data_IF_365750521365
#
_entry.id   IF_365750521365
#
_cell.length_a   1.000
_cell.length_b   1.000
_cell.length_c   1.000
_cell.angle_alpha   90.00
_cell.angle_beta   90.00
_cell.angle_gamma   90.00
#
_symmetry.space_group_name_H-M   'P 1'
#
loop_
_entity.id
_entity.type
_entity.pdbx_description
1 polymer ?
#
# COMPACT_ATOMS: atom_id res chain seq x y z
N UNK A 1 0.06 60.01 47.43
CA UNK A 1 1.08 60.39 48.38
C UNK A 1 0.87 60.49 49.68
N UNK A 2 1.94 59.90 50.49
CA UNK A 2 2.14 59.87 52.12
C UNK A 2 2.58 58.73 52.11
N UNK A 3 3.33 57.68 51.71
CA UNK A 3 4.11 57.00 52.45
C UNK A 3 5.30 58.01 52.93
N UNK A 4 5.83 57.31 54.18
CA UNK A 4 7.17 57.86 54.58
C UNK A 4 6.77 58.80 55.73
N UNK A 5 5.99 58.33 57.00
CA UNK A 5 6.40 58.86 58.55
C UNK A 5 6.34 58.34 59.73
N UNK A 6 6.14 56.97 59.48
CA UNK A 6 6.10 55.81 60.56
C UNK A 6 7.36 54.80 60.28
N UNK A 7 8.07 55.09 59.43
CA UNK A 7 9.63 54.76 59.20
C UNK A 7 10.10 54.63 60.31
N UNK A 8 10.25 55.42 61.23
CA UNK A 8 11.20 55.61 62.65
C UNK A 8 11.21 54.69 63.63
N UNK A 9 10.78 53.45 63.21
CA UNK A 9 10.92 51.90 64.61
C UNK A 9 11.43 51.34 64.02
N UNK A 10 12.22 50.54 63.12
CA UNK A 10 12.78 49.36 62.45
C UNK A 10 13.81 49.51 62.15
N UNK A 11 14.53 49.36 63.21
CA UNK A 11 16.18 49.20 63.74
C UNK A 11 17.03 49.21 65.51
N UNK A 12 16.87 48.80 66.08
CA UNK A 12 17.43 47.58 66.02
C UNK A 12 16.83 46.67 67.11
N UNK A 13 16.71 45.36 66.77
CA UNK A 13 16.19 44.00 67.57
C UNK A 13 16.05 42.91 66.72
N UNK A 14 16.85 42.61 65.63
CA UNK A 14 17.42 41.18 65.07
C UNK A 14 18.49 40.72 65.80
N UNK A 15 18.55 39.94 66.25
CA UNK A 15 19.63 39.64 67.07
C UNK A 15 20.03 38.91 68.16
N UNK A 16 18.80 38.18 68.49
CA UNK A 16 19.20 37.66 69.98
C UNK A 16 17.53 36.90 70.10
N UNK A 17 17.42 35.65 69.68
CA UNK A 17 16.88 34.01 70.23
C UNK A 17 17.18 33.15 69.12
N UNK A 18 18.01 31.92 69.04
CA UNK A 18 17.66 31.47 68.61
C UNK A 18 17.60 30.32 69.58
N UNK A 19 16.50 29.69 70.14
CA UNK A 19 16.43 28.44 71.44
C UNK A 19 15.16 27.06 71.46
N UNK A 20 15.80 26.01 70.80
CA UNK A 20 14.26 25.04 70.24
C UNK A 20 15.18 24.74 69.30
N UNK A 21 15.38 23.35 69.54
CA UNK A 21 15.00 22.33 70.68
C UNK A 21 13.89 20.86 69.66
N UNK A 22 14.86 19.69 69.01
CA UNK A 22 14.02 18.70 68.84
C UNK A 22 14.89 18.25 67.63
N UNK A 23 15.44 17.15 68.07
CA UNK A 23 15.57 15.73 67.57
C UNK A 23 15.64 15.30 66.16
N UNK A 24 16.80 15.32 65.36
CA UNK A 24 17.08 14.85 63.90
C UNK A 24 16.98 13.16 63.70
N UNK A 25 15.79 12.72 63.02
CA UNK A 25 15.85 11.53 62.83
C UNK A 25 17.14 10.98 61.23
N UNK A 26 17.93 10.49 61.66
CA UNK A 26 18.71 10.36 60.43
C UNK A 26 18.37 9.64 59.25
N UNK A 27 18.43 10.59 58.18
CA UNK A 27 18.24 10.58 56.82
C UNK A 27 19.24 9.24 56.35
N UNK A 28 18.54 7.74 56.51
CA UNK A 28 19.40 6.92 55.94
C UNK A 28 19.18 6.98 54.16
N UNK A 29 19.98 7.53 53.28
CA UNK A 29 20.12 7.77 51.70
C UNK A 29 19.80 5.63 51.79
N UNK A 30 18.93 5.74 51.15
CA UNK A 30 18.99 3.99 50.22
C UNK A 30 18.77 4.52 48.91
N UNK A 31 20.14 4.35 48.30
CA UNK A 31 20.20 4.35 47.68
C UNK A 31 19.89 3.07 45.97
N UNK A 32 18.13 3.11 46.71
CA UNK A 32 18.21 2.05 45.63
C UNK A 32 18.40 2.67 44.37
N UNK A 33 18.82 1.36 43.31
CA UNK A 33 19.15 0.97 42.27
C UNK A 33 18.08 1.42 40.97
N UNK A 34 16.99 2.23 41.21
CA UNK A 34 15.68 2.34 40.80
C UNK A 34 16.00 2.51 38.87
N UNK A 35 15.67 1.06 38.29
CA UNK A 35 15.77 0.89 36.95
C UNK A 35 15.02 2.17 36.29
N UNK A 36 16.07 3.04 35.46
CA UNK A 36 15.62 3.76 34.57
C UNK A 36 14.11 3.79 33.99
N UNK A 37 13.22 4.55 34.16
CA UNK A 37 11.49 5.04 33.52
C UNK A 37 10.88 4.28 34.44
N UNK A 38 11.19 4.08 35.64
CA UNK A 38 10.11 3.87 36.72
C UNK A 38 9.96 4.61 37.86
N UNK A 39 8.95 5.03 37.89
CA UNK A 39 8.32 6.07 39.33
C UNK A 39 7.62 5.36 40.03
N UNK A 40 7.87 5.37 41.68
CA UNK A 40 7.54 5.18 42.57
C UNK A 40 6.59 6.10 43.24
N UNK A 41 5.31 5.84 43.49
CA UNK A 41 4.18 6.48 44.02
C UNK A 41 3.49 5.98 45.21
N UNK A 42 3.37 7.04 46.95
CA UNK A 42 2.86 6.34 47.97
C UNK A 42 1.20 6.51 47.70
N UNK A 43 0.27 5.83 48.05
CA UNK A 43 -0.88 5.61 48.68
C UNK A 43 -1.78 6.44 48.76
N UNK A 44 -1.01 7.83 49.74
CA UNK A 44 -1.68 9.13 49.54
C UNK A 44 -1.69 9.73 48.62
N UNK A 45 -0.68 9.89 47.46
CA UNK A 45 -0.54 10.14 46.17
C UNK A 45 -1.24 9.72 44.88
N UNK A 46 -0.85 8.39 45.13
CA UNK A 46 -1.84 7.11 43.86
C UNK A 46 -3.39 7.87 44.26
N UNK A 47 -4.30 8.22 45.23
CA UNK A 47 -5.68 8.10 45.92
C UNK A 47 -5.44 9.69 45.45
N UNK A 48 -4.95 10.32 45.75
CA UNK A 48 -4.73 11.92 45.76
C UNK A 48 -5.23 11.94 43.68
N UNK A 49 -4.40 11.07 43.16
CA UNK A 49 -4.71 11.46 41.54
C UNK A 49 -5.86 10.33 41.18
N UNK A 50 -6.61 9.60 41.80
CA UNK A 50 -7.28 8.95 41.12
C UNK A 50 -7.08 8.29 40.48
N UNK A 51 -5.74 7.10 40.16
CA UNK A 51 -5.20 6.23 39.38
C UNK A 51 -6.16 4.99 39.09
N UNK A 52 -6.83 4.71 38.20
CA UNK A 52 -7.15 3.26 37.94
C UNK A 52 -6.84 2.52 37.03
N UNK A 53 -6.51 1.21 37.40
CA UNK A 53 -6.16 0.63 36.54
C UNK A 53 -6.82 -0.45 35.84
N UNK A 54 -6.43 -0.57 34.77
CA UNK A 54 -7.03 -1.55 33.73
C UNK A 54 -6.45 -2.65 33.56
N UNK A 55 -7.13 -3.83 32.90
CA UNK A 55 -6.20 -4.88 32.52
C UNK A 55 -6.39 -4.64 30.80
N UNK A 56 -5.11 -5.36 30.10
CA UNK A 56 -5.16 -6.03 29.02
C UNK A 56 -6.00 -6.24 28.36
N UNK A 57 -6.78 -6.04 27.33
CA UNK A 57 -8.11 -7.26 26.41
C UNK A 57 -7.76 -6.97 24.89
N UNK A 58 -7.53 -8.23 24.91
CA UNK A 58 -7.28 -8.36 23.05
C UNK A 58 -8.52 -8.23 22.13
N UNK A 59 -8.80 -7.44 21.29
CA UNK A 59 -10.01 -7.35 20.70
C UNK A 59 -9.74 -7.24 19.18
N UNK A 60 -10.70 -8.04 18.74
CA UNK A 60 -10.79 -8.12 17.15
C UNK A 60 -11.39 -6.65 16.54
N UNK A 61 -9.99 -5.97 16.14
CA UNK A 61 -10.63 -4.92 15.56
C UNK A 61 -10.36 -5.48 13.77
N UNK A 62 -11.66 -5.38 13.48
CA UNK A 62 -12.48 -5.80 12.12
C UNK A 62 -12.34 -4.71 11.41
N UNK A 63 -11.38 -3.63 10.80
CA UNK A 63 -11.18 -2.61 9.84
C UNK A 63 -11.98 -3.22 8.59
N UNK A 64 -13.17 -2.87 8.37
CA UNK A 64 -13.38 -3.17 7.04
C UNK A 64 -13.35 -1.90 5.84
N UNK A 65 -12.28 -2.80 5.15
CA UNK A 65 -11.91 -2.00 3.53
C UNK A 65 -12.62 -2.02 2.49
N UNK A 66 -13.24 -0.76 2.34
CA UNK A 66 -14.47 -0.76 0.78
C UNK A 66 -13.64 -0.67 -0.38
N UNK A 67 -13.72 -1.15 -0.83
CA UNK A 67 -12.96 -1.35 -2.47
C UNK A 67 -13.56 -1.38 -3.37
N UNK A 68 -13.39 -0.73 -4.12
CA UNK A 68 -14.77 -0.94 -5.97
C UNK A 68 -13.20 -1.31 -6.96
N UNK A 69 -14.38 -2.64 -7.53
CA UNK A 69 -13.47 -3.13 -8.99
C UNK A 69 -14.53 -2.68 -9.67
N UNK A 70 -13.79 -3.36 -11.53
CA UNK A 70 -14.07 -3.32 -12.44
C UNK A 70 -14.03 -4.70 -12.91
N UNK A 71 -14.87 -5.16 -13.81
CA UNK A 71 -15.37 -7.01 -14.72
C UNK A 71 -14.19 -6.48 -15.65
N UNK A 72 -13.51 -7.52 -15.22
CA UNK A 72 -12.63 -7.64 -16.54
C UNK A 72 -12.48 -8.74 -17.45
N UNK A 73 -12.77 -9.16 -18.78
CA UNK A 73 -12.83 -9.97 -19.64
C UNK A 73 -10.99 -10.42 -19.33
N UNK A 74 -11.02 -11.60 -18.92
CA UNK A 74 -9.65 -12.33 -19.03
C UNK A 74 -8.54 -12.38 -20.44
N UNK A 75 -7.63 -11.95 -20.62
CA UNK A 75 -6.91 -11.86 -21.79
C UNK A 75 -7.37 -13.32 -22.33
N UNK A 76 -7.07 -14.57 -21.63
CA UNK A 76 -7.36 -15.84 -22.48
C UNK A 76 -8.50 -16.38 -22.99
N UNK A 77 -9.68 -15.58 -22.48
CA UNK A 77 -11.16 -15.04 -23.60
C UNK A 77 -11.58 -14.13 -24.40
N UNK A 78 -10.41 -13.20 -24.86
CA UNK A 78 -10.25 -12.21 -25.46
C UNK A 78 -9.52 -12.84 -27.12
N UNK A 79 -9.80 -12.40 -28.43
CA UNK A 79 -9.07 -13.17 -29.68
C UNK A 79 -9.35 -11.76 -30.37
N UNK A 80 -7.98 -11.51 -31.05
CA UNK A 80 -7.64 -10.64 -31.81
C UNK A 80 -7.97 -11.22 -33.48
N UNK A 81 -8.68 -10.73 -34.25
CA UNK A 81 -8.23 -11.85 -35.93
C UNK A 81 -7.59 -10.62 -36.64
N UNK A 82 -6.76 -11.14 -36.95
CA UNK A 82 -5.91 -9.81 -38.18
C UNK A 82 -5.73 -10.68 -39.81
N UNK A 83 -6.26 -10.63 -41.01
CA UNK A 83 -5.28 -11.16 -41.94
C UNK A 83 -3.67 -10.87 -41.77
N UNK A 84 -3.60 -12.03 -42.34
CA UNK A 84 -2.02 -12.39 -42.83
C UNK A 84 -1.72 -11.96 -44.11
N UNK A 85 -2.51 -12.11 -44.93
CA UNK A 85 -2.30 -11.21 -46.23
C UNK A 85 -3.32 -9.80 -46.40
N UNK A 86 -2.93 -8.22 -46.84
CA UNK A 86 -3.66 -7.21 -46.74
C UNK A 86 -4.76 -7.60 -47.64
N UNK A 87 -5.95 -7.23 -48.06
CA UNK A 87 -7.34 -7.51 -48.96
C UNK A 87 -8.50 -6.75 -48.61
N UNK A 88 -9.14 -6.42 -49.91
CA UNK A 88 -10.22 -5.52 -50.00
C UNK A 88 -11.47 -6.69 -49.14
N UNK A 89 -12.15 -5.84 -48.70
CA UNK A 89 -13.28 -6.46 -47.91
C UNK A 89 -14.66 -6.81 -48.94
N UNK A 90 -14.56 -7.72 -49.37
CA UNK A 90 -15.78 -8.26 -50.16
C UNK A 90 -16.83 -8.28 -49.61
N UNK A 91 -16.75 -9.03 -48.47
CA UNK A 91 -18.14 -9.43 -47.65
C UNK A 91 -18.05 -9.58 -45.91
N UNK A 92 -18.81 -8.76 -45.67
CA UNK A 92 -18.55 -8.81 -43.97
C UNK A 92 -19.85 -9.77 -43.65
N UNK A 93 -20.04 -10.39 -42.78
CA UNK A 93 -20.82 -11.20 -41.84
C UNK A 93 -21.17 -11.23 -40.49
N UNK A 94 -20.86 -10.54 -40.55
CA UNK A 94 -20.95 -9.73 -38.96
C UNK A 94 -20.97 -8.68 -38.15
N UNK A 95 -22.07 -7.96 -37.64
CA UNK A 95 -21.46 -6.71 -37.16
C UNK A 95 -21.54 -6.61 -35.75
N UNK A 96 -20.95 -5.62 -35.02
CA UNK A 96 -20.73 -5.31 -33.65
C UNK A 96 -21.83 -5.42 -32.76
N UNK A 97 -21.63 -6.34 -31.74
CA UNK A 97 -22.93 -7.03 -30.66
C UNK A 97 -23.17 -8.24 -31.53
N UNK A 98 -22.37 -9.38 -32.80
CA UNK A 98 -23.37 -10.23 -32.59
C UNK A 98 -22.22 -11.21 -31.91
N UNK A 99 -22.99 -12.10 -31.49
CA UNK A 99 -22.50 -13.42 -30.94
C UNK A 99 -21.91 -14.11 -31.97
N UNK A 100 -20.97 -14.94 -31.97
CA UNK A 100 -20.18 -15.36 -32.78
C UNK A 100 -19.62 -16.54 -32.11
N UNK A 101 -19.26 -18.11 -32.73
CA UNK A 101 -18.63 -18.86 -32.44
C UNK A 101 -17.53 -19.61 -33.01
N UNK A 102 -16.75 -20.36 -32.72
CA UNK A 102 -15.34 -20.71 -33.01
C UNK A 102 -15.44 -21.38 -34.44
N UNK A 103 -14.56 -20.62 -35.08
CA UNK A 103 -14.57 -21.18 -36.71
C UNK A 103 -15.91 -20.72 -37.63
N UNK A 104 -16.67 -19.57 -37.34
CA UNK A 104 -17.38 -18.96 -37.96
C UNK A 104 -16.80 -18.16 -38.82
N UNK A 105 -16.88 -17.53 -40.20
CA UNK A 105 -16.86 -16.57 -40.87
C UNK A 105 -17.03 -15.19 -40.50
N UNK A 106 -15.91 -14.45 -40.30
CA UNK A 106 -16.40 -13.05 -40.19
C UNK A 106 -16.20 -11.90 -41.11
N UNK A 107 -15.64 -12.11 -42.14
CA UNK A 107 -15.34 -11.31 -43.85
C UNK A 107 -14.57 -12.11 -44.37
N UNK A 108 -14.59 -11.97 -45.76
CA UNK A 108 -14.50 -13.20 -46.85
C UNK A 108 -13.26 -11.52 -47.07
N UNK A 109 -11.73 -11.81 -47.65
CA UNK A 109 -11.05 -10.86 -48.58
C UNK A 109 -10.51 -11.22 -49.46
N UNK A 110 -10.21 -10.17 -50.47
CA UNK A 110 -9.60 -10.81 -51.57
C UNK A 110 -8.47 -9.97 -51.67
N UNK A 111 -7.47 -10.49 -52.49
CA UNK A 111 -6.32 -9.46 -52.95
C UNK A 111 -5.66 -10.26 -54.05
N UNK A 112 -4.95 -9.51 -55.08
CA UNK A 112 -4.63 -10.09 -55.91
C UNK A 112 -2.92 -11.00 -55.57
N UNK A 113 -2.20 -10.53 -54.43
CA UNK A 113 -1.48 -10.94 -54.24
C UNK A 113 -1.40 -12.68 -54.01
N UNK A 114 -2.32 -12.87 -53.55
CA UNK A 114 -2.84 -14.82 -53.62
C UNK A 114 -2.68 -15.32 -54.71
N UNK A 115 -3.08 -14.76 -55.61
CA UNK A 115 -2.63 -15.09 -57.13
C UNK A 115 -1.13 -15.19 -57.59
N UNK A 116 -0.57 -14.25 -57.28
CA UNK A 116 1.12 -14.04 -57.25
C UNK A 116 1.78 -15.22 -56.63
N UNK A 117 1.34 -15.45 -55.29
CA UNK A 117 1.91 -16.51 -54.27
C UNK A 117 1.30 -18.07 -54.88
N UNK A 118 0.52 -18.16 -55.28
CA UNK A 118 0.19 -19.44 -55.90
C UNK A 118 0.87 -20.06 -57.41
N UNK A 119 0.85 -18.57 -58.28
CA UNK A 119 1.71 -19.23 -59.33
C UNK A 119 3.38 -19.25 -59.22
N UNK A 120 3.77 -18.60 -58.11
CA UNK A 120 5.28 -18.68 -57.76
C UNK A 120 5.13 -20.29 -57.15
N UNK A 121 4.10 -20.30 -56.22
CA UNK A 121 4.17 -21.83 -55.76
C UNK A 121 4.39 -22.87 -56.88
N UNK A 122 3.78 -22.53 -58.01
CA UNK A 122 3.55 -23.55 -59.10
C UNK A 122 4.70 -23.75 -59.85
N UNK A 123 5.34 -22.62 -60.04
CA UNK A 123 6.79 -22.68 -60.80
C UNK A 123 8.18 -23.30 -60.09
N UNK A 124 7.75 -23.08 -58.78
CA UNK A 124 9.17 -23.46 -58.24
C UNK A 124 8.96 -25.09 -57.73
N UNK A 125 7.56 -25.29 -57.79
CA UNK A 125 7.27 -27.01 -57.69
C UNK A 125 7.53 -27.48 -58.52
N UNK A 126 7.05 -26.91 -59.72
CA UNK A 126 8.14 -27.81 -61.35
C UNK A 126 9.07 -27.51 -61.07
N UNK A 127 9.72 -26.32 -61.03
CA UNK A 127 11.19 -26.19 -61.29
C UNK A 127 12.08 -27.71 -60.61
N UNK A 128 12.01 -27.51 -59.05
CA UNK A 128 11.75 -28.49 -58.04
C UNK A 128 11.76 -29.58 -58.13
N UNK A 129 10.78 -30.60 -58.96
CA UNK A 129 10.35 -31.90 -59.52
C UNK A 129 11.48 -31.88 -60.44
N UNK A 130 11.24 -30.91 -61.42
CA UNK A 130 12.61 -31.27 -62.63
C UNK A 130 14.15 -31.60 -62.40
N UNK A 131 14.37 -30.45 -60.91
CA UNK A 131 15.86 -30.89 -60.57
C UNK A 131 16.35 -32.25 -59.61
N UNK A 132 15.07 -32.85 -59.15
CA UNK A 132 14.86 -33.79 -58.16
C UNK A 132 15.29 -34.94 -59.42
N UNK A 133 14.29 -34.86 -60.73
CA UNK A 133 14.75 -36.08 -61.70
C UNK A 133 15.90 -35.73 -62.45
N UNK A 134 16.78 -34.88 -62.24
CA UNK A 134 18.06 -34.94 -62.57
C UNK A 134 19.00 -35.30 -61.47
N UNK A 135 18.87 -35.05 -60.25
CA UNK A 135 19.63 -35.48 -59.47
C UNK A 135 19.55 -37.40 -59.45
N UNK A 136 18.28 -37.93 -59.55
CA UNK A 136 18.28 -39.06 -59.14
C UNK A 136 18.77 -39.79 -60.77
N UNK A 137 19.32 -39.30 -61.60
CA UNK A 137 20.01 -39.62 -63.23
C UNK A 137 20.92 -40.08 -63.00
#
# INVERSE_FOLDING_TARGET
MKTKLFITFLLPCILFSCHGGGDNPVHEEYEEDTPEGVVFLTERQQKALGLELGTFQMRNLTTVVKTNGQLEVPPAASAEVTAIIGGNAREIKVFHGDRVRKGQALAVLEHPDYIVLQEQFAEIASQLKFLEQEFER
#
